data_IF_633494709372
#
_entry.id   IF_633494709372
#
_cell.length_a   1.000
_cell.length_b   1.000
_cell.length_c   1.000
_cell.angle_alpha   90.00
_cell.angle_beta   90.00
_cell.angle_gamma   90.00
#
_symmetry.space_group_name_H-M   'P 1'
#
loop_
_entity.id
_entity.type
_entity.pdbx_description
1 polymer ?
#
# COMPACT_ATOMS: atom_id res chain seq x y z
N UNK A 1 14.55 -14.93 18.36
CA UNK A 1 14.54 -13.21 17.97
C UNK A 1 13.46 -12.30 19.06
N UNK A 2 13.43 -11.94 19.75
CA UNK A 2 12.57 -10.43 20.81
C UNK A 2 12.31 -9.58 20.31
N UNK A 3 12.92 -9.45 18.85
CA UNK A 3 12.28 -7.66 18.15
C UNK A 3 10.98 -8.55 17.66
N UNK A 4 11.05 -8.96 17.15
CA UNK A 4 9.39 -9.63 16.55
C UNK A 4 8.27 -9.46 17.63
N UNK A 5 8.52 -10.01 18.83
CA UNK A 5 7.47 -9.80 19.85
C UNK A 5 6.86 -8.46 20.14
N UNK A 6 7.94 -7.67 20.33
CA UNK A 6 8.12 -5.80 20.65
C UNK A 6 7.08 -5.13 18.99
N UNK A 7 7.43 -5.77 18.31
CA UNK A 7 6.49 -4.63 17.09
C UNK A 7 5.47 -5.45 17.35
N UNK A 8 5.09 -6.57 17.21
CA UNK A 8 3.52 -6.89 17.57
C UNK A 8 2.72 -6.32 18.72
N UNK A 9 3.18 -5.90 19.65
CA UNK A 9 2.74 -4.78 20.88
C UNK A 9 2.39 -3.51 20.16
N UNK A 10 3.08 -2.96 19.29
CA UNK A 10 2.60 -1.07 18.77
C UNK A 10 2.30 -1.37 17.14
N UNK A 11 2.21 -2.43 16.56
CA UNK A 11 1.51 -2.86 14.95
C UNK A 11 0.38 -2.13 14.87
N UNK A 12 -0.67 -2.63 16.39
CA UNK A 12 -1.84 -1.69 15.52
C UNK A 12 -2.26 -0.19 15.72
N UNK A 13 -1.43 0.41 16.72
CA UNK A 13 -0.79 1.58 16.85
C UNK A 13 -0.24 2.86 15.79
N UNK A 14 1.13 1.58 15.40
CA UNK A 14 1.49 2.04 14.01
C UNK A 14 1.28 2.06 12.99
N UNK A 15 0.25 0.72 12.42
CA UNK A 15 -0.87 0.91 11.23
C UNK A 15 -1.60 2.04 11.41
N UNK A 16 -2.40 2.57 12.48
CA UNK A 16 -3.24 3.54 12.73
C UNK A 16 -2.15 4.69 12.17
N UNK A 17 -1.12 5.13 12.59
CA UNK A 17 -0.23 6.64 11.91
C UNK A 17 0.01 6.24 10.87
N UNK A 18 0.80 5.36 10.33
CA UNK A 18 1.31 4.86 8.85
C UNK A 18 -0.55 4.98 8.13
N UNK A 19 -1.92 4.58 8.20
CA UNK A 19 -2.87 5.34 7.69
C UNK A 19 -3.47 6.36 7.58
N UNK A 20 -3.17 7.10 8.79
CA UNK A 20 -3.48 8.73 9.11
C UNK A 20 -2.62 9.51 7.65
N UNK A 21 -1.42 9.25 7.62
CA UNK A 21 -0.81 10.21 7.06
C UNK A 21 -0.38 9.98 6.02
N UNK A 22 -1.18 8.50 5.27
CA UNK A 22 -1.53 8.41 3.60
C UNK A 22 -3.27 8.70 3.10
N UNK A 23 -4.25 9.05 3.90
CA UNK A 23 -5.23 9.65 3.66
C UNK A 23 -5.06 11.24 3.47
N UNK A 24 -3.70 11.75 4.10
CA UNK A 24 -3.59 13.54 3.88
C UNK A 24 -2.71 13.70 2.78
N UNK A 25 -2.72 14.16 2.19
CA UNK A 25 -1.50 14.98 1.29
C UNK A 25 -1.19 16.16 2.01
N UNK A 26 0.48 16.45 2.08
CA UNK A 26 1.41 17.09 2.95
C UNK A 26 1.68 18.31 2.08
N UNK A 27 1.35 18.28 0.18
CA UNK A 27 1.51 19.47 -0.52
C UNK A 27 1.93 18.80 -1.60
N UNK A 28 2.43 19.10 -2.67
CA UNK A 28 2.70 18.90 -3.94
C UNK A 28 3.68 17.74 -3.96
N UNK A 29 4.68 17.77 -2.99
CA UNK A 29 6.08 17.23 -3.20
C UNK A 29 5.21 15.91 -1.89
N UNK A 30 4.47 15.52 -1.25
CA UNK A 30 3.93 14.30 -0.94
C UNK A 30 4.61 13.65 0.04
N UNK A 31 5.67 14.42 0.70
CA UNK A 31 6.93 13.70 1.08
C UNK A 31 6.39 12.94 2.26
N UNK A 32 5.65 13.16 3.48
CA UNK A 32 4.71 12.69 3.87
C UNK A 32 4.51 11.21 3.70
N UNK A 33 3.64 10.95 2.49
CA UNK A 33 3.32 10.21 1.93
C UNK A 33 4.01 9.01 1.43
N UNK A 34 5.01 9.86 0.47
CA UNK A 34 5.77 9.13 -0.15
C UNK A 34 7.34 8.25 1.50
N UNK A 35 7.63 9.05 2.55
CA UNK A 35 8.21 8.35 3.77
C UNK A 35 7.14 7.35 4.24
N UNK A 36 5.94 7.69 4.37
CA UNK A 36 4.88 6.71 4.65
C UNK A 36 4.88 5.42 4.32
N UNK A 37 5.09 5.78 2.85
CA UNK A 37 4.83 3.90 2.24
C UNK A 37 6.25 3.50 2.51
N UNK A 38 7.21 4.16 2.77
CA UNK A 38 8.68 3.66 2.64
C UNK A 38 8.51 2.70 4.12
N UNK A 39 8.23 3.12 4.98
CA UNK A 39 8.16 3.11 6.30
C UNK A 39 6.99 1.48 6.49
N UNK A 40 6.04 2.35 5.59
CA UNK A 40 4.97 0.65 5.33
C UNK A 40 5.75 -0.61 4.50
N UNK A 41 6.86 -0.16 3.72
CA UNK A 41 7.18 -1.17 3.13
C UNK A 41 8.03 -2.11 4.03
N UNK A 42 8.97 -1.35 5.09
CA UNK A 42 9.83 -1.98 5.96
C UNK A 42 8.98 -2.77 7.11
N UNK A 43 7.78 -2.11 7.79
CA UNK A 43 6.86 -2.83 8.64
C UNK A 43 6.08 -3.76 7.73
N UNK A 44 5.94 -3.99 7.05
CA UNK A 44 5.16 -5.48 6.33
C UNK A 44 6.09 -6.51 6.42
N UNK A 45 7.85 -5.94 5.90
CA UNK A 45 8.42 -7.10 5.76
C UNK A 45 8.81 -7.86 7.18
N UNK A 46 9.08 -6.93 8.43
CA UNK A 46 9.94 -7.27 9.72
C UNK A 46 8.97 -7.47 10.33
N UNK A 47 7.29 -7.48 10.20
CA UNK A 47 6.29 -8.10 10.93
C UNK A 47 5.93 -8.99 10.33
N UNK A 48 6.16 -9.89 9.33
CA UNK A 48 5.90 -11.20 9.08
C UNK A 48 6.38 -11.81 10.00
N UNK A 49 5.64 -12.89 9.94
CA UNK A 49 4.75 -13.45 10.04
C UNK A 49 3.81 -12.82 10.00
N UNK A 50 3.38 -11.83 10.65
CA UNK A 50 1.76 -11.39 11.34
C UNK A 50 1.49 -10.16 10.48
N UNK A 51 1.47 -10.16 9.37
CA UNK A 51 0.57 -9.60 8.40
C UNK A 51 -0.26 -9.69 7.81
N UNK A 52 -0.40 -10.83 7.46
CA UNK A 52 -1.73 -11.29 6.57
C UNK A 52 -3.41 -10.83 7.50
N UNK A 53 -3.25 -11.09 9.21
CA UNK A 53 -4.26 -10.39 9.98
C UNK A 53 -4.68 -9.11 9.51
N UNK A 54 -3.60 -8.35 8.86
CA UNK A 54 -3.75 -6.77 8.56
C UNK A 54 -4.56 -6.54 7.27
N UNK A 55 -4.38 -7.70 6.26
CA UNK A 55 -4.93 -7.43 5.23
C UNK A 55 -6.37 -6.91 4.98
N UNK A 56 -7.05 -7.00 5.20
CA UNK A 56 -8.24 -6.26 5.57
C UNK A 56 -8.55 -4.53 6.04
N UNK A 57 -7.58 -4.31 6.42
CA UNK A 57 -7.03 -2.93 6.21
C UNK A 57 -6.63 -2.13 6.08
N UNK A 58 -5.33 -2.77 5.96
CA UNK A 58 -4.30 -2.18 4.33
C UNK A 58 -4.82 -1.95 3.19
N UNK A 59 -5.28 -3.07 2.87
CA UNK A 59 -5.55 -3.36 0.91
C UNK A 59 -6.34 -2.20 0.91
N UNK A 60 -7.79 -1.94 1.26
CA UNK A 60 -8.15 -0.87 0.97
C UNK A 60 -7.82 0.48 0.98
N UNK A 61 -7.17 0.41 2.24
CA UNK A 61 -6.53 1.52 2.15
C UNK A 61 -5.66 2.23 1.20
N UNK A 62 -4.27 1.09 0.75
CA UNK A 62 -3.56 1.39 -0.37
C UNK A 62 -4.60 1.35 -1.55
N UNK A 63 -5.41 0.66 -2.14
CA UNK A 63 -6.49 0.70 -3.09
C UNK A 63 -6.78 2.10 -3.52
N UNK A 64 -7.57 2.68 -2.24
CA UNK A 64 -7.63 4.04 -1.95
C UNK A 64 -7.39 5.06 -2.47
N UNK A 65 -5.97 4.82 -2.21
CA UNK A 65 -4.45 5.70 -2.46
C UNK A 65 -4.24 5.43 -3.99
N UNK A 66 -4.23 4.65 -4.36
CA UNK A 66 -3.62 4.12 -5.84
C UNK A 66 -4.93 5.21 -6.52
N UNK A 67 -6.32 5.47 -6.15
CA UNK A 67 -7.34 5.70 -6.61
C UNK A 67 -7.58 7.08 -6.38
N UNK A 68 -7.01 7.72 -5.62
CA UNK A 68 -7.33 9.17 -4.93
C UNK A 68 -6.18 10.10 -6.08
N UNK A 69 -4.31 8.98 -6.16
CA UNK A 69 -3.47 10.00 -6.54
C UNK A 69 -3.72 10.03 -8.07
N UNK A 70 -4.65 8.85 -8.63
CA UNK A 70 -4.80 8.76 -9.93
C UNK A 70 -5.60 10.12 -10.46
N UNK A 71 -7.21 10.07 -9.79
CA UNK A 71 -7.90 10.82 -9.76
C UNK A 71 -7.81 12.25 -9.38
N UNK A 72 -6.67 12.70 -8.73
CA UNK A 72 -6.32 14.14 -8.25
C UNK A 72 -5.97 14.83 -9.36
N UNK A 73 -6.56 16.10 -9.29
CA UNK A 73 -6.62 17.43 -10.43
C UNK A 73 -5.91 18.59 -9.51
N UNK A 74 -4.80 17.91 -8.10
CA UNK A 74 -4.26 19.06 -7.48
C UNK A 74 -2.91 18.71 -8.20
N UNK A 75 -2.03 20.30 -7.34
CA UNK A 75 -0.69 20.56 -7.97
C UNK A 75 0.54 19.90 -8.07
N UNK A 76 0.14 18.29 -7.43
CA UNK A 76 1.08 17.19 -7.27
C UNK A 76 1.57 17.19 -8.78
N UNK A 77 2.96 16.90 -8.83
CA UNK A 77 3.73 16.78 -10.21
C UNK A 77 3.94 15.54 -10.19
N UNK A 78 3.78 15.13 -11.40
CA UNK A 78 3.41 13.54 -12.15
C UNK A 78 4.62 12.72 -11.62
N UNK A 79 5.93 13.22 -11.82
CA UNK A 79 6.93 12.31 -11.37
C UNK A 79 6.23 11.66 -9.95
N UNK A 80 5.68 13.00 -8.91
CA UNK A 80 5.91 12.35 -7.57
C UNK A 80 4.27 11.47 -7.53
N UNK A 81 3.48 11.90 -8.02
CA UNK A 81 1.82 10.76 -8.48
C UNK A 81 2.60 9.36 -8.74
N UNK A 82 4.09 9.17 -10.17
CA UNK A 82 4.13 8.24 -10.39
C UNK A 82 5.05 7.52 -9.19
N UNK A 83 5.58 7.85 -8.04
CA UNK A 83 6.58 7.90 -7.28
C UNK A 83 5.22 7.35 -6.13
N UNK A 84 4.50 7.87 -5.84
CA UNK A 84 3.51 7.25 -4.41
C UNK A 84 2.63 6.39 -5.62
N UNK A 85 2.26 5.90 -6.75
CA UNK A 85 1.63 4.94 -7.18
C UNK A 85 2.40 3.53 -6.92
N UNK A 86 4.04 3.70 -7.73
CA UNK A 86 4.83 2.78 -7.45
C UNK A 86 4.85 2.18 -6.05
N UNK A 87 5.46 2.77 -5.12
CA UNK A 87 5.64 2.91 -3.50
C UNK A 87 4.27 1.61 -3.16
N UNK A 88 3.09 2.45 -3.53
CA UNK A 88 1.88 1.60 -3.28
C UNK A 88 1.79 0.10 -3.78
N UNK A 89 2.41 0.43 -4.80
CA UNK A 89 2.33 -1.12 -5.68
C UNK A 89 3.09 -2.14 -4.92
N UNK A 90 3.96 -1.19 -4.38
CA UNK A 90 5.57 -2.46 -4.00
C UNK A 90 4.58 -2.95 -2.81
N UNK A 91 4.10 -2.07 -1.98
CA UNK A 91 3.45 -2.51 -0.60
C UNK A 91 2.23 -3.23 -0.96
N UNK A 92 1.70 -3.43 -1.88
CA UNK A 92 0.55 -4.48 -2.11
C UNK A 92 1.13 -5.96 -2.39
N UNK A 93 2.84 -5.85 -3.52
CA UNK A 93 3.22 -6.52 -3.74
C UNK A 93 3.77 -7.69 -2.34
N UNK A 94 4.43 -7.04 -1.61
CA UNK A 94 4.88 -7.69 -0.36
C UNK A 94 3.42 -8.02 0.55
N UNK A 95 2.69 -7.33 0.67
CA UNK A 95 1.70 -8.07 1.62
C UNK A 95 0.92 -9.35 0.53
N UNK A 96 1.32 -9.00 -0.56
CA UNK A 96 0.40 -10.35 -1.16
C UNK A 96 1.98 -11.73 -1.23
N UNK A 97 3.14 -11.88 -1.07
CA UNK A 97 3.71 -12.48 -0.43
C UNK A 97 3.91 -12.58 1.04
N UNK A 98 3.51 -11.84 1.82
CA UNK A 98 3.49 -11.74 3.23
C UNK A 98 2.25 -12.92 3.19
N UNK A 99 0.82 -12.94 2.68
CA UNK A 99 0.22 -13.02 2.73
C UNK A 99 -0.54 -14.83 1.54
N UNK A 100 1.03 -15.09 1.13
CA UNK A 100 0.99 -16.29 -0.09
C UNK A 100 0.26 -16.52 -1.08
N UNK A 101 0.06 -15.46 -1.76
CA UNK A 101 -0.88 -15.01 -2.45
C UNK A 101 -2.51 -14.91 -2.45
N UNK A 102 -2.69 -14.92 -1.32
CA UNK A 102 -4.20 -14.41 -1.01
C UNK A 102 -4.70 -13.28 -1.68
N UNK A 103 -4.09 -11.95 -1.59
CA UNK A 103 -3.72 -11.08 -1.96
C UNK A 103 -4.33 -11.03 -3.76
N UNK A 104 -3.72 -11.57 -4.53
CA UNK A 104 -4.00 -11.77 -5.85
C UNK A 104 -5.04 -12.29 -5.97
N UNK A 105 -5.60 -13.38 -5.44
CA UNK A 105 -7.42 -13.76 -5.72
C UNK A 105 -8.55 -12.59 -5.31
N UNK A 106 -7.97 -11.82 -4.23
CA UNK A 106 -8.81 -10.84 -3.62
C UNK A 106 -8.91 -9.81 -4.82
N UNK A 107 -8.12 -9.51 -5.51
CA UNK A 107 -7.44 -8.56 -6.42
C UNK A 107 -8.26 -9.06 -8.16
N UNK A 108 -8.44 -10.13 -8.29
CA UNK A 108 -9.08 -10.71 -9.84
C UNK A 108 -10.32 -10.37 -9.49
N UNK A 109 -11.18 -10.08 -8.66
CA UNK A 109 -12.92 -9.30 -9.16
C UNK A 109 -12.72 -7.49 -9.06
N UNK A 110 -11.65 -7.26 -8.05
CA UNK A 110 -11.72 -5.56 -8.42
C UNK A 110 -10.64 -5.48 -9.71
N UNK A 111 -9.87 -5.99 -10.20
CA UNK A 111 -8.93 -5.83 -12.13
C UNK A 111 -10.60 -6.01 -12.61
N UNK A 112 -11.65 -6.68 -12.67
CA UNK A 112 -12.78 -7.09 -13.47
C UNK A 112 -13.41 -5.82 -13.73
N UNK A 113 -13.89 -5.35 -12.37
CA UNK A 113 -14.52 -4.24 -12.25
C UNK A 113 -13.93 -3.00 -12.40
N UNK A 114 -12.77 -2.82 -11.68
CA UNK A 114 -11.89 -1.62 -12.72
C UNK A 114 -12.27 -0.89 -14.20
N UNK A 115 -12.54 0.37 -14.03
CA UNK A 115 -12.47 0.54 -15.76
C UNK A 115 -11.16 1.69 -15.54
N UNK A 116 -10.60 2.31 -14.63
CA UNK A 116 -9.33 3.04 -14.31
C UNK A 116 -7.67 2.30 -15.18
N UNK A 117 -7.75 2.22 -16.27
CA UNK A 117 -6.05 2.36 -17.00
C UNK A 117 -5.32 1.94 -16.54
N UNK A 118 -4.74 2.93 -15.13
CA UNK A 118 -3.49 2.76 -14.54
C UNK A 118 -3.28 2.43 -13.20
N UNK A 119 -4.94 2.38 -12.73
CA UNK A 119 -4.85 1.96 -11.23
C UNK A 119 -5.80 0.15 -12.19
N UNK A 120 -5.55 -0.30 -12.92
CA UNK A 120 -5.50 -1.90 -13.74
C UNK A 120 -4.27 -1.73 -13.77
N UNK A 121 -3.31 -1.30 -14.59
CA UNK A 121 -1.74 -1.38 -14.47
C UNK A 121 -1.21 -1.26 -13.24
N UNK A 122 -1.49 -1.13 -12.93
CA UNK A 122 -0.91 -0.95 -10.69
C UNK A 122 -1.08 -2.48 -10.36
N UNK A 123 -2.66 -3.16 -10.46
CA UNK A 123 -3.23 -4.31 -10.12
C UNK A 123 -2.79 -5.41 -10.97
N UNK A 124 -2.20 -4.87 -11.96
CA UNK A 124 -1.31 -6.13 -13.32
C UNK A 124 -0.17 -6.47 -12.74
N UNK A 125 0.69 -5.44 -12.04
CA UNK A 125 1.90 -5.63 -11.57
C UNK A 125 1.77 -6.81 -10.19
N UNK A 126 1.17 -6.05 -9.69
CA UNK A 126 0.73 -7.57 -8.04
C UNK A 126 0.15 -8.50 -8.45
N UNK A 127 0.24 -8.49 -9.73
CA UNK A 127 -0.74 -10.12 -10.11
C UNK A 127 0.39 -10.99 -10.59
N UNK A 128 1.41 -10.19 -11.51
CA UNK A 128 2.13 -10.56 -12.56
C UNK A 128 4.06 -10.76 -11.18
N UNK A 129 3.68 -10.44 -10.71
CA UNK A 129 5.28 -10.34 -8.95
C UNK A 129 5.05 -11.77 -8.77
N UNK A 130 6.14 -12.65 -9.35
CA UNK A 130 6.77 -13.61 -8.78
C UNK A 130 6.94 -13.83 -6.83
#
# INVERSE_FOLDING_TARGET
SRLGILIVRHLKRLERVLLGYLEVSDGPEEEARLATLEALQCTIQHAWPRMPCRLPVLLPALLRLLWDVHTDQGPTPEPVRAALLHRATQCLILLDHCSQGQLKVLLQGVQRSCQDSRVRECLRKVQEST
#
